data_IF_379956956061
#
_entry.id   IF_379956956061
#
_cell.length_a   1.000
_cell.length_b   1.000
_cell.length_c   1.000
_cell.angle_alpha   90.00
_cell.angle_beta   90.00
_cell.angle_gamma   90.00
#
_symmetry.space_group_name_H-M   'P 1'
#
loop_
_entity.id
_entity.type
_entity.pdbx_description
1 polymer ?
#
# COMPACT_ATOMS: atom_id res chain seq x y z
N UNK A 1 7.76 9.08 -14.14
CA UNK A 1 7.31 8.72 -12.78
C UNK A 1 7.84 10.66 -12.45
N UNK A 2 7.36 10.66 -11.03
CA UNK A 2 7.77 11.76 -10.11
C UNK A 2 8.37 11.55 -8.89
N UNK A 3 7.91 10.74 -8.53
CA UNK A 3 8.59 10.35 -7.08
C UNK A 3 9.01 8.93 -7.26
N UNK A 4 9.67 8.37 -5.94
CA UNK A 4 9.98 7.24 -5.73
C UNK A 4 10.51 7.13 -4.14
N UNK A 5 10.24 6.05 -4.00
CA UNK A 5 10.91 5.45 -2.12
C UNK A 5 10.83 4.30 -1.84
N UNK A 6 11.38 3.95 -0.60
CA UNK A 6 11.39 2.63 -0.49
C UNK A 6 10.65 2.39 1.24
N UNK A 7 10.79 1.00 1.58
CA UNK A 7 10.37 0.78 3.17
C UNK A 7 11.78 -0.05 3.10
N UNK A 8 11.74 -1.34 3.76
CA UNK A 8 12.31 -1.98 4.60
C UNK A 8 12.65 -2.87 3.19
N UNK A 9 11.76 -3.46 2.50
CA UNK A 9 11.59 -4.75 1.64
C UNK A 9 10.67 -4.31 0.50
N UNK A 10 9.81 -3.24 0.23
CA UNK A 10 9.32 -2.45 -0.56
C UNK A 10 9.47 -1.53 -1.44
N UNK A 11 8.99 -1.32 -2.64
CA UNK A 11 9.14 0.19 -3.27
C UNK A 11 7.95 0.46 -3.76
N UNK A 12 7.76 1.92 -4.00
CA UNK A 12 6.72 2.86 -4.16
C UNK A 12 7.07 3.56 -5.21
N UNK A 13 6.23 3.55 -6.07
CA UNK A 13 6.40 4.60 -7.32
C UNK A 13 5.18 5.45 -7.70
N UNK A 14 5.32 6.69 -8.01
CA UNK A 14 4.32 8.01 -8.18
C UNK A 14 4.75 8.07 -9.41
N UNK A 15 3.45 8.21 -10.54
CA UNK A 15 3.66 8.61 -11.77
C UNK A 15 2.82 10.00 -11.70
N UNK A 16 3.09 10.36 -12.90
CA UNK A 16 2.41 11.71 -13.47
C UNK A 16 1.16 12.14 -13.37
N UNK A 17 0.45 10.54 -13.32
CA UNK A 17 -1.26 10.57 -13.20
C UNK A 17 -1.84 10.36 -11.94
N UNK A 18 -0.76 10.64 -10.79
CA UNK A 18 -1.55 10.24 -9.59
C UNK A 18 -1.56 9.02 -9.29
N UNK A 19 -1.57 7.96 -9.65
CA UNK A 19 -1.49 6.34 -9.37
C UNK A 19 -0.15 6.12 -8.85
N UNK A 20 -0.39 5.35 -7.46
CA UNK A 20 1.05 4.71 -6.73
C UNK A 20 1.04 3.35 -7.25
N UNK A 21 2.01 2.65 -7.65
CA UNK A 21 2.65 1.35 -7.62
C UNK A 21 3.86 0.99 -6.46
N UNK A 22 3.22 0.09 -6.58
CA UNK A 22 4.15 -0.98 -5.00
C UNK A 22 4.86 -2.45 -5.67
N UNK A 23 5.88 -2.77 -5.52
CA UNK A 23 6.30 -4.09 -5.45
C UNK A 23 7.53 -4.63 -4.39
N UNK A 24 7.95 -5.65 -4.10
CA UNK A 24 8.69 -5.90 -2.97
C UNK A 24 7.71 -7.38 -2.11
N UNK A 25 7.95 -6.89 -0.66
CA UNK A 25 7.30 -8.15 -0.08
C UNK A 25 6.15 -7.90 0.86
N UNK A 26 5.11 -8.44 0.74
CA UNK A 26 3.64 -7.99 1.02
C UNK A 26 3.47 -8.19 3.05
N UNK A 27 4.03 -8.59 3.45
CA UNK A 27 3.55 -9.48 4.81
C UNK A 27 2.54 -8.69 5.83
N UNK A 28 2.89 -6.85 5.30
CA UNK A 28 2.28 -6.68 6.99
C UNK A 28 0.79 -5.83 5.70
N UNK A 29 0.54 -6.04 4.47
CA UNK A 29 0.03 -5.02 3.35
C UNK A 29 0.56 -4.00 3.02
N UNK A 30 1.46 -3.76 3.33
CA UNK A 30 2.70 -2.44 2.94
C UNK A 30 2.55 -2.19 1.77
N UNK A 31 1.99 -3.47 0.81
CA UNK A 31 2.20 -2.86 -0.17
C UNK A 31 0.50 -2.68 -1.17
N UNK A 32 -0.54 -2.37 -0.19
CA UNK A 32 -1.75 -2.09 -0.33
C UNK A 32 -2.67 -2.65 -1.66
N UNK A 33 -2.39 -3.44 -1.71
CA UNK A 33 -2.78 -4.26 -3.12
C UNK A 33 -4.14 -5.27 -2.43
N UNK A 34 -4.55 -5.51 -1.25
CA UNK A 34 -5.54 -5.99 -0.99
C UNK A 34 -5.54 -7.69 -0.15
N UNK A 35 -4.12 -7.99 0.25
CA UNK A 35 -3.82 -8.93 0.76
C UNK A 35 -2.30 -8.53 1.42
N UNK A 36 -1.87 -9.74 2.08
CA UNK A 36 -0.52 -10.09 2.68
C UNK A 36 0.35 -10.59 2.14
N UNK A 37 -0.43 -11.63 0.84
CA UNK A 37 0.82 -12.49 0.16
C UNK A 37 0.97 -13.64 0.78
N UNK A 38 0.31 -14.00 1.92
CA UNK A 38 1.09 -15.38 2.65
C UNK A 38 0.01 -15.86 1.82
N UNK A 39 0.54 -17.48 1.88
CA UNK A 39 0.26 -18.81 1.25
C UNK A 39 0.93 -19.77 2.27
N UNK A 40 0.21 -21.17 2.56
CA UNK A 40 1.04 -21.95 3.00
C UNK A 40 1.61 -22.93 1.99
N UNK A 41 3.28 -23.22 2.57
CA UNK A 41 3.96 -23.88 1.05
C UNK A 41 3.84 -25.38 1.64
N UNK A 42 3.85 -25.58 3.01
CA UNK A 42 3.69 -26.87 3.31
C UNK A 42 3.03 -26.62 4.93
N UNK A 43 2.81 -28.08 5.36
CA UNK A 43 1.86 -27.41 6.44
C UNK A 43 2.94 -27.25 8.09
N UNK A 44 2.70 -26.24 8.36
CA UNK A 44 3.40 -25.49 9.41
C UNK A 44 4.37 -24.41 9.00
N UNK A 45 4.48 -24.27 7.54
CA UNK A 45 5.13 -23.65 7.27
C UNK A 45 4.50 -22.62 5.88
N UNK A 46 4.38 -21.01 6.22
CA UNK A 46 3.77 -20.18 5.51
C UNK A 46 5.02 -19.23 4.79
N UNK A 47 5.01 -19.03 3.53
CA UNK A 47 5.59 -18.27 2.93
C UNK A 47 4.67 -17.14 2.47
N UNK A 48 5.46 -16.37 1.26
CA UNK A 48 5.07 -14.91 1.04
C UNK A 48 5.73 -14.99 -0.46
N UNK A 49 4.25 -14.43 -1.30
CA UNK A 49 4.46 -14.07 -2.88
C UNK A 49 4.50 -12.46 -2.74
N UNK A 50 6.24 -12.42 -3.24
CA UNK A 50 7.10 -11.40 -3.10
C UNK A 50 6.36 -10.81 -4.54
N UNK A 51 5.82 -9.61 -4.92
CA UNK A 51 5.12 -8.48 -5.70
C UNK A 51 6.28 -8.25 -6.84
N UNK A 52 7.06 -9.10 -7.85
CA UNK A 52 8.16 -8.64 -8.54
C UNK A 52 8.09 -7.92 -9.25
N UNK A 53 7.07 -6.69 -9.66
CA UNK A 53 7.01 -5.75 -10.15
C UNK A 53 6.01 -4.79 -9.89
N UNK A 54 5.95 -3.46 -10.53
CA UNK A 54 5.06 -2.62 -9.99
C UNK A 54 3.65 -2.72 -10.52
N UNK A 55 3.20 -3.00 -9.57
CA UNK A 55 1.56 -3.30 -9.48
C UNK A 55 1.16 -1.75 -8.74
N UNK A 56 0.22 -1.58 -9.74
CA UNK A 56 -0.88 0.26 -9.54
C UNK A 56 -1.75 -0.46 -8.39
N UNK A 57 -1.88 0.56 -6.91
CA UNK A 57 -2.85 0.30 -6.40
C UNK A 57 -4.14 0.71 -6.68
N UNK A 58 -4.98 0.32 -6.62
CA UNK A 58 -6.35 0.63 -7.30
C UNK A 58 -7.18 1.11 -6.63
N UNK A 59 -7.27 1.59 -5.15
CA UNK A 59 -8.61 2.29 -4.18
C UNK A 59 -7.98 2.43 -3.45
N UNK A 60 -8.63 3.41 -3.07
CA UNK A 60 -8.20 3.57 -1.23
C UNK A 60 -9.59 3.76 -0.62
N UNK A 61 -9.54 3.43 0.49
CA UNK A 61 -10.81 3.44 1.42
C UNK A 61 -10.61 3.99 2.64
N UNK A 62 -11.71 4.51 2.88
CA UNK A 62 -12.10 5.31 4.30
C UNK A 62 -12.90 4.27 5.42
N UNK A 63 -13.24 4.43 6.68
CA UNK A 63 -14.20 3.67 7.24
C UNK A 63 -15.48 3.96 7.32
N UNK A 64 -16.00 3.67 7.25
CA UNK A 64 -17.93 3.97 7.27
C UNK A 64 -18.11 3.71 8.71
N UNK A 65 -19.44 4.11 8.57
CA UNK A 65 -20.33 4.43 9.81
C UNK A 65 -20.68 2.97 10.46
N UNK A 66 -21.11 2.20 9.61
CA UNK A 66 -21.20 1.01 9.75
C UNK A 66 -20.00 -0.11 9.63
N UNK A 67 -18.72 0.24 9.64
CA UNK A 67 -17.58 -0.40 10.34
C UNK A 67 -17.50 -0.95 8.80
N UNK A 68 -18.11 -0.84 7.58
CA UNK A 68 -17.78 -0.98 6.13
C UNK A 68 -16.81 -0.15 5.45
N UNK A 69 -15.35 -0.89 4.47
CA UNK A 69 -14.94 0.61 4.06
C UNK A 69 -15.46 1.12 3.06
N UNK A 70 -15.65 1.81 3.14
CA UNK A 70 -15.73 2.44 1.62
C UNK A 70 -14.33 3.41 0.78
N UNK A 71 -15.25 3.08 -0.96
CA UNK A 71 -14.22 3.72 -1.51
C UNK A 71 -13.89 5.02 -1.63
N UNK A 72 -13.07 5.85 -1.41
CA UNK A 72 -12.50 6.79 -1.60
C UNK A 72 -12.37 7.25 -3.19
N UNK A 73 -13.66 8.14 -3.62
CA UNK A 73 -13.29 8.49 -5.59
C UNK A 73 -12.67 9.49 -5.46
N UNK A 74 -12.18 9.32 -6.91
CA UNK A 74 -10.90 10.89 -7.29
C UNK A 74 -9.52 11.01 -6.51
N UNK A 75 -9.29 9.39 -6.40
CA UNK A 75 -7.82 9.69 -5.20
C UNK A 75 -6.62 9.89 -6.49
N UNK A 76 -6.34 11.08 -6.43
CA UNK A 76 -5.14 11.81 -7.07
C UNK A 76 -3.83 11.72 -6.15
N UNK A 77 -2.86 10.84 -6.14
CA UNK A 77 -1.68 10.79 -4.99
C UNK A 77 -0.85 11.89 -5.67
N UNK A 78 -0.26 12.98 -4.43
CA UNK A 78 0.58 13.76 -4.89
C UNK A 78 1.94 14.20 -4.27
N UNK A 79 1.85 12.93 -3.40
CA UNK A 79 3.06 13.11 -2.35
C UNK A 79 3.14 11.62 -1.73
N UNK A 80 3.83 10.75 -1.26
CA UNK A 80 3.98 9.50 -0.13
C UNK A 80 5.30 9.73 0.72
N UNK A 81 5.43 8.77 1.57
CA UNK A 81 6.72 8.92 2.60
C UNK A 81 6.20 6.94 3.09
N UNK A 82 7.63 6.29 2.69
CA UNK A 82 7.80 5.14 3.71
C UNK A 82 8.24 4.57 4.59
N UNK A 83 7.79 4.06 5.76
CA UNK A 83 8.61 3.42 6.85
C UNK A 83 8.97 2.21 6.56
N UNK A 84 9.30 1.62 7.53
CA UNK A 84 10.19 0.35 7.43
C UNK A 84 8.88 -0.78 7.25
N UNK A 85 7.80 -0.54 7.70
CA UNK A 85 7.13 -1.70 7.28
C UNK A 85 5.51 -1.14 6.77
N UNK A 86 5.53 0.57 6.52
CA UNK A 86 4.12 1.30 6.43
C UNK A 86 4.46 2.47 5.41
N UNK A 87 3.42 2.85 4.44
CA UNK A 87 3.14 3.91 3.93
C UNK A 87 2.44 4.90 4.43
N UNK A 88 2.60 6.38 4.06
CA UNK A 88 1.56 7.47 4.20
C UNK A 88 1.15 8.10 2.55
N UNK A 89 0.07 8.78 2.55
CA UNK A 89 0.17 9.27 1.19
C UNK A 89 -0.50 10.17 1.38
N UNK A 90 -0.17 11.02 0.73
CA UNK A 90 -1.55 12.71 0.61
C UNK A 90 -2.15 12.61 -0.83
N UNK A 91 -2.99 12.89 -1.04
CA UNK A 91 -3.66 13.34 -2.56
C UNK A 91 -4.24 14.89 -2.16
N UNK A 92 -4.44 14.94 -4.18
CA UNK A 92 -4.83 16.54 -4.37
C UNK A 92 -5.99 17.15 -3.68
N UNK A 93 -6.94 16.39 -3.37
CA UNK A 93 -7.43 17.09 -1.57
C UNK A 93 -7.42 17.31 -0.54
N UNK A 94 -5.90 16.98 -0.31
CA UNK A 94 -5.11 17.38 1.09
C UNK A 94 -5.99 16.19 1.84
N UNK A 95 -6.26 15.10 1.60
CA UNK A 95 -6.65 13.74 2.61
C UNK A 95 -5.09 12.81 2.56
N UNK A 96 -5.28 12.72 3.93
CA UNK A 96 -4.04 11.37 4.16
C UNK A 96 -4.72 10.14 4.28
N UNK A 97 -3.74 9.15 4.20
CA UNK A 97 -4.13 7.66 3.74
C UNK A 97 -2.72 6.50 4.64
N UNK A 98 -3.00 5.89 5.13
CA UNK A 98 -1.61 5.34 5.89
C UNK A 98 -1.93 3.71 5.88
N UNK A 99 -1.24 2.60 5.22
CA UNK A 99 -1.55 1.43 5.50
C UNK A 99 -0.04 0.79 5.90
N UNK A 100 -0.19 -0.45 6.40
CA UNK A 100 0.96 -1.48 6.16
C UNK A 100 0.83 -1.81 7.58
N UNK A 101 1.74 -2.06 8.36
CA UNK A 101 2.27 -2.18 9.97
C UNK A 101 1.31 -1.06 10.82
N UNK A 102 0.75 -1.35 12.02
CA UNK A 102 0.37 -0.79 12.51
C UNK A 102 0.18 -0.78 13.76
N UNK A 103 1.12 -1.28 14.17
CA UNK A 103 1.33 -1.75 16.15
C UNK A 103 1.65 -0.60 16.54
N UNK A 104 2.02 -0.07 16.22
CA UNK A 104 3.03 1.32 17.02
C UNK A 104 2.36 2.39 16.73
N UNK A 105 0.98 2.80 16.18
CA UNK A 105 0.61 3.62 15.65
C UNK A 105 0.57 3.94 14.32
#
# INVERSE_FOLDING_TARGET
IVKIGCGGDFSMILNIKGVLHSFGFPEYGQLGLGDTGEYIERPGKVNYNCQRGPMPIKSFIEKGKDNHPNVVPGTDIVDFACGTNHTVAIDSQKRAFSWGFGAYG
#
